data_IF_965927391157
#
_entry.id   IF_965927391157
#
_cell.length_a   1.000
_cell.length_b   1.000
_cell.length_c   1.000
_cell.angle_alpha   90.00
_cell.angle_beta   90.00
_cell.angle_gamma   90.00
#
_symmetry.space_group_name_H-M   'P 1'
#
loop_
_entity.id
_entity.type
_entity.pdbx_description
1 polymer ?
#
# COMPACT_ATOMS: atom_id res chain seq x y z
N UNK A 1 -19.27 20.66 -43.92
CA UNK A 1 -18.10 22.12 -44.18
C UNK A 1 -16.62 22.11 -43.74
N UNK A 2 -15.92 21.71 -42.49
CA UNK A 2 -15.11 21.25 -42.06
C UNK A 2 -14.00 20.17 -42.89
N UNK A 3 -14.90 19.31 -43.35
CA UNK A 3 -13.78 17.89 -43.63
C UNK A 3 -13.52 18.61 -45.07
N UNK A 4 -13.93 19.79 -46.16
CA UNK A 4 -13.61 20.01 -47.21
C UNK A 4 -12.16 20.76 -46.90
N UNK A 5 -12.03 21.76 -45.97
CA UNK A 5 -10.93 22.67 -45.66
C UNK A 5 -9.66 21.75 -45.38
N UNK A 6 -9.83 20.63 -44.70
CA UNK A 6 -8.47 19.96 -44.19
C UNK A 6 -8.33 19.35 -45.19
N UNK A 7 -9.01 18.67 -46.21
CA UNK A 7 -8.51 17.88 -47.46
C UNK A 7 -7.61 19.11 -47.99
N UNK A 8 -8.46 19.91 -48.30
CA UNK A 8 -7.51 21.11 -49.64
C UNK A 8 -6.38 21.56 -48.77
N UNK A 9 -6.04 21.62 -47.50
CA UNK A 9 -4.91 22.33 -46.85
C UNK A 9 -4.22 20.78 -46.82
N UNK A 10 -4.55 19.66 -46.26
CA UNK A 10 -3.26 18.87 -46.94
C UNK A 10 -3.46 18.64 -48.71
N UNK A 11 -4.03 18.52 -49.43
CA UNK A 11 -3.51 18.78 -50.75
C UNK A 11 -2.34 19.48 -51.18
N UNK A 12 -2.97 20.80 -50.71
CA UNK A 12 -1.68 21.95 -50.58
C UNK A 12 0.01 21.70 -50.15
N UNK A 13 -0.63 20.99 -49.25
CA UNK A 13 0.51 21.07 -48.35
C UNK A 13 1.53 19.76 -49.24
N UNK A 14 0.86 18.72 -49.75
CA UNK A 14 1.31 17.59 -50.68
C UNK A 14 2.03 17.99 -52.04
N UNK A 15 1.22 19.17 -52.63
CA UNK A 15 2.32 19.24 -53.73
C UNK A 15 3.08 19.69 -54.12
N UNK A 16 3.51 20.85 -53.11
CA UNK A 16 4.51 21.45 -53.34
C UNK A 16 6.06 20.67 -52.34
N UNK A 17 5.72 19.66 -51.84
CA UNK A 17 7.10 18.70 -51.19
C UNK A 17 7.79 17.85 -52.71
N UNK A 18 6.75 17.75 -53.60
CA UNK A 18 7.10 16.76 -54.81
C UNK A 18 7.67 18.23 -55.84
N UNK A 19 7.73 19.10 -56.32
CA UNK A 19 8.31 19.95 -57.18
C UNK A 19 10.00 19.99 -56.68
N UNK A 20 10.77 19.87 -58.31
CA UNK A 20 12.15 19.24 -57.89
C UNK A 20 12.73 20.82 -57.80
N UNK A 21 12.32 21.60 -57.17
CA UNK A 21 12.89 23.30 -56.32
C UNK A 21 13.08 23.50 -55.43
N UNK A 22 13.76 22.48 -54.23
CA UNK A 22 14.26 22.18 -53.22
C UNK A 22 13.34 22.82 -51.55
N UNK A 23 13.77 22.91 -50.75
CA UNK A 23 13.58 23.63 -49.56
C UNK A 23 13.96 25.27 -49.72
N UNK A 24 13.56 26.50 -49.72
CA UNK A 24 13.62 27.56 -49.68
C UNK A 24 14.39 28.26 -48.26
N UNK A 25 15.48 28.45 -48.31
CA UNK A 25 16.30 28.84 -47.18
C UNK A 25 15.36 29.43 -45.98
N UNK A 26 14.29 30.02 -46.38
CA UNK A 26 13.72 30.99 -45.32
C UNK A 26 12.72 30.01 -44.77
N UNK A 27 12.15 29.24 -45.55
CA UNK A 27 10.96 28.24 -45.02
C UNK A 27 11.47 27.13 -43.96
N UNK A 28 12.87 26.59 -44.24
CA UNK A 28 13.48 26.27 -42.62
C UNK A 28 13.91 26.85 -41.72
N UNK A 29 14.44 27.98 -41.89
CA UNK A 29 14.64 29.30 -40.61
C UNK A 29 13.52 29.29 -40.01
N UNK A 30 12.25 29.50 -40.67
CA UNK A 30 11.28 29.89 -39.67
C UNK A 30 10.33 28.50 -39.08
N UNK A 31 10.34 27.42 -39.76
CA UNK A 31 10.24 26.00 -39.07
C UNK A 31 11.20 25.93 -37.94
N UNK A 32 12.44 25.89 -38.07
CA UNK A 32 13.75 25.88 -37.14
C UNK A 32 13.08 26.98 -36.13
N UNK A 33 13.12 27.81 -36.27
CA UNK A 33 12.76 29.13 -35.38
C UNK A 33 11.24 28.53 -34.23
N UNK A 34 10.00 28.20 -34.94
CA UNK A 34 9.38 27.96 -34.30
C UNK A 34 9.34 26.40 -33.28
N UNK A 35 10.28 25.75 -33.94
CA UNK A 35 10.42 24.50 -33.05
C UNK A 35 11.51 24.77 -31.89
N UNK A 36 12.61 25.72 -31.89
CA UNK A 36 13.49 26.06 -31.02
C UNK A 36 12.59 26.66 -29.75
N UNK A 37 10.96 27.11 -30.38
CA UNK A 37 10.41 27.92 -29.32
C UNK A 37 9.18 26.93 -28.58
N UNK A 38 9.42 25.66 -29.30
CA UNK A 38 7.97 24.80 -28.78
C UNK A 38 8.60 23.78 -28.21
N UNK A 39 10.08 23.13 -28.80
CA UNK A 39 10.31 22.33 -28.08
C UNK A 39 10.55 21.91 -26.72
N UNK A 40 11.05 23.49 -26.23
CA UNK A 40 11.81 23.78 -24.74
C UNK A 40 10.57 23.12 -24.09
N UNK A 41 9.25 24.27 -24.30
CA UNK A 41 8.08 24.52 -23.59
C UNK A 41 7.35 22.75 -23.34
N UNK A 42 7.67 21.82 -24.62
CA UNK A 42 6.75 20.48 -24.78
C UNK A 42 7.51 19.59 -23.68
N UNK A 43 8.77 19.65 -23.97
CA UNK A 43 9.77 18.58 -23.03
C UNK A 43 9.76 19.28 -21.96
N UNK A 44 10.01 20.99 -21.48
CA UNK A 44 10.01 20.87 -19.43
C UNK A 44 8.47 20.14 -19.13
N UNK A 45 7.47 20.32 -20.22
CA UNK A 45 6.30 19.99 -19.45
C UNK A 45 6.12 18.27 -19.57
N UNK A 46 6.51 17.52 -20.64
CA UNK A 46 6.98 16.22 -20.18
C UNK A 46 7.91 15.76 -19.01
N UNK A 47 8.70 15.94 -19.14
CA UNK A 47 9.95 16.06 -17.93
C UNK A 47 9.04 16.17 -16.41
N UNK A 48 8.41 17.75 -16.23
CA UNK A 48 7.67 17.34 -14.67
C UNK A 48 6.80 16.61 -14.93
N UNK A 49 5.58 16.27 -15.90
CA UNK A 49 4.82 15.51 -16.04
C UNK A 49 5.44 13.86 -15.39
N UNK A 50 6.22 13.45 -15.97
CA UNK A 50 6.93 11.75 -15.47
C UNK A 50 7.29 12.60 -14.21
N UNK A 51 7.91 13.06 -13.46
CA UNK A 51 8.72 13.16 -12.47
C UNK A 51 7.06 13.76 -11.15
N UNK A 52 6.32 13.97 -11.65
CA UNK A 52 5.11 13.98 -10.74
C UNK A 52 4.37 12.39 -10.85
N UNK A 53 4.38 12.18 -12.05
CA UNK A 53 3.59 10.55 -11.96
C UNK A 53 4.51 9.59 -11.43
N UNK A 54 5.74 10.01 -11.07
CA UNK A 54 6.67 8.73 -10.85
C UNK A 54 6.55 8.90 -9.22
N UNK A 55 6.70 10.39 -8.70
CA UNK A 55 6.45 10.46 -7.22
C UNK A 55 5.00 9.70 -6.85
N UNK A 56 4.14 10.29 -7.19
CA UNK A 56 2.71 9.75 -6.91
C UNK A 56 2.78 8.12 -7.30
N UNK A 57 3.09 7.42 -8.30
CA UNK A 57 3.07 6.06 -8.12
C UNK A 57 3.50 5.77 -7.06
N UNK A 58 5.22 6.32 -6.64
CA UNK A 58 5.59 5.42 -5.35
C UNK A 58 5.03 5.55 -4.07
N UNK A 59 4.48 7.13 -3.85
CA UNK A 59 3.48 7.14 -2.25
C UNK A 59 2.12 5.97 -2.44
N UNK A 60 1.68 6.01 -4.07
CA UNK A 60 0.69 4.84 -3.67
C UNK A 60 0.74 3.83 -3.67
N UNK A 61 2.12 2.90 -4.41
CA UNK A 61 2.75 1.47 -3.65
C UNK A 61 2.80 1.77 -2.48
N UNK A 62 3.74 2.79 -1.58
CA UNK A 62 3.90 2.25 -0.29
C UNK A 62 2.93 2.58 0.66
N UNK A 63 1.43 3.11 -0.19
CA UNK A 63 0.35 2.97 0.73
C UNK A 63 -0.57 1.68 0.63
N UNK A 64 -0.74 0.73 -0.75
CA UNK A 64 -0.82 0.03 -0.77
C UNK A 64 -0.40 -1.23 -0.25
N UNK A 65 0.90 -1.43 0.18
CA UNK A 65 2.15 -2.42 1.15
C UNK A 65 1.43 -2.08 2.33
N UNK A 66 0.97 -0.89 2.34
CA UNK A 66 0.55 -0.59 4.35
C UNK A 66 -0.73 -1.28 4.52
N UNK A 67 -1.51 -0.89 3.55
CA UNK A 67 -3.12 -1.19 3.30
C UNK A 67 -2.98 -2.88 3.37
N UNK A 68 -2.68 -3.18 2.76
CA UNK A 68 -2.28 -4.46 2.53
C UNK A 68 -1.92 -5.29 3.90
N UNK A 69 -0.92 -4.82 4.54
CA UNK A 69 -0.49 -5.64 5.73
C UNK A 69 -1.89 -5.05 6.89
N UNK A 70 -2.16 -4.07 6.87
CA UNK A 70 -3.31 -3.97 8.00
C UNK A 70 -4.49 -4.65 7.39
N UNK A 71 -4.96 -4.99 6.16
CA UNK A 71 -5.87 -5.76 6.01
C UNK A 71 -5.45 -7.37 6.33
N UNK A 72 -4.49 -7.88 6.32
CA UNK A 72 -4.11 -8.96 6.42
C UNK A 72 -3.64 -9.00 8.30
N UNK A 73 -3.43 -8.14 8.52
CA UNK A 73 -3.66 -8.15 9.97
C UNK A 73 -5.29 -8.26 10.99
N UNK A 74 -5.64 -7.43 10.14
CA UNK A 74 -7.61 -7.37 10.45
C UNK A 74 -8.13 -8.83 10.38
N UNK A 75 -7.68 -9.63 8.97
CA UNK A 75 -8.18 -10.94 8.68
C UNK A 75 -7.46 -11.81 9.98
N UNK A 76 -6.24 -11.71 9.96
CA UNK A 76 -6.24 -12.62 10.97
C UNK A 76 -6.78 -12.40 12.01
N UNK A 77 -6.77 -11.32 13.05
CA UNK A 77 -7.26 -10.71 14.15
C UNK A 77 -9.17 -11.36 14.19
N UNK A 78 -9.67 -11.57 13.17
CA UNK A 78 -10.81 -11.59 12.60
C UNK A 78 -11.36 -13.16 13.17
N UNK A 79 -10.46 -13.82 12.07
CA UNK A 79 -10.02 -15.31 12.22
C UNK A 79 -10.08 -15.69 13.51
N UNK A 80 -8.94 -15.82 14.24
CA UNK A 80 -8.54 -16.22 15.26
C UNK A 80 -9.44 -16.14 16.28
N UNK A 81 -9.51 -16.98 17.16
CA UNK A 81 -10.49 -16.21 18.81
C UNK A 81 -9.94 -16.23 19.15
N UNK A 82 -9.49 -15.19 20.02
CA UNK A 82 -8.51 -14.89 20.92
C UNK A 82 -9.28 -14.32 21.86
N UNK A 83 -8.37 -14.60 23.45
CA UNK A 83 -9.47 -13.69 24.53
C UNK A 83 -8.81 -12.75 25.10
N UNK A 84 -7.18 -13.03 24.93
CA UNK A 84 -6.38 -11.46 25.35
C UNK A 84 -5.47 -11.43 24.71
N UNK A 85 -4.46 -10.05 24.84
CA UNK A 85 -3.08 -9.73 23.63
C UNK A 85 -2.08 -8.90 24.81
N UNK A 86 -1.41 -9.74 24.49
CA UNK A 86 0.21 -9.45 25.23
C UNK A 86 1.30 -9.31 24.92
N UNK A 87 2.57 -8.24 25.16
CA UNK A 87 3.68 -7.60 24.39
C UNK A 87 4.07 -9.27 24.72
N UNK A 88 5.06 -9.40 23.37
CA UNK A 88 6.03 -10.58 23.20
C UNK A 88 7.23 -10.61 24.29
N UNK A 89 7.84 -9.61 24.73
CA UNK A 89 8.89 -9.02 25.75
C UNK A 89 8.70 -7.73 25.48
N UNK A 90 9.25 -7.10 26.94
CA UNK A 90 8.97 -6.20 27.61
C UNK A 90 9.98 -5.05 26.57
N UNK A 91 11.26 -5.74 26.05
CA UNK A 91 12.17 -4.71 25.58
C UNK A 91 12.22 -4.71 23.83
N UNK A 92 11.39 -5.33 23.84
CA UNK A 92 10.77 -5.62 21.70
C UNK A 92 9.79 -5.08 21.08
N UNK A 93 10.02 -3.64 20.68
CA UNK A 93 9.09 -2.79 19.98
C UNK A 93 8.90 -3.83 18.69
N UNK A 94 7.15 -3.95 18.31
CA UNK A 94 7.15 -4.81 17.79
C UNK A 94 6.39 -5.94 17.31
N UNK A 95 6.48 -6.40 18.43
CA UNK A 95 5.87 -7.68 18.63
C UNK A 95 4.52 -7.71 19.79
N UNK A 96 3.45 -8.30 19.34
CA UNK A 96 2.11 -8.72 19.88
C UNK A 96 1.71 -10.06 20.11
N UNK A 97 1.05 -10.53 20.96
CA UNK A 97 0.81 -11.98 21.17
C UNK A 97 -0.51 -12.26 21.56
N UNK A 98 -1.33 -12.74 20.24
CA UNK A 98 -2.94 -13.05 20.69
C UNK A 98 -2.85 -14.81 21.65
N UNK A 99 -3.48 -14.59 22.83
CA UNK A 99 -3.75 -15.59 23.77
C UNK A 99 -5.14 -16.02 23.69
N UNK A 100 -5.62 -17.42 22.92
CA UNK A 100 -6.71 -18.17 23.51
C UNK A 100 -6.53 -19.24 24.62
N UNK A 101 -7.45 -19.09 25.33
CA UNK A 101 -7.67 -19.72 26.61
C UNK A 101 -9.11 -20.68 26.67
N UNK A 102 -9.92 -19.98 26.03
CA UNK A 102 -11.12 -20.50 25.98
C UNK A 102 -12.06 -20.61 24.53
N UNK A 103 -12.57 -21.82 24.61
CA UNK A 103 -13.53 -21.88 23.27
C UNK A 103 -14.92 -21.62 23.65
N UNK A 104 -16.01 -21.28 23.09
CA UNK A 104 -17.11 -21.58 22.96
C UNK A 104 -18.18 -22.69 22.32
N UNK A 105 -18.57 -23.55 23.61
CA UNK A 105 -19.23 -24.83 23.38
C UNK A 105 -20.63 -24.64 23.58
N UNK A 106 -20.99 -25.09 22.45
CA UNK A 106 -22.79 -25.12 22.13
C UNK A 106 -23.35 -26.48 22.91
N UNK A 107 -24.21 -26.57 23.81
CA UNK A 107 -24.91 -27.72 24.36
C UNK A 107 -26.43 -27.52 24.02
N UNK A 108 -27.05 -28.35 23.90
CA UNK A 108 -28.66 -28.58 24.19
C UNK A 108 -29.27 -27.69 25.10
N UNK A 109 -30.40 -26.92 25.40
CA UNK A 109 -30.80 -26.18 26.41
C UNK A 109 -31.82 -27.36 27.34
N UNK A 110 -31.56 -28.29 27.52
CA UNK A 110 -32.36 -29.42 28.30
C UNK A 110 -33.54 -29.99 27.81
N UNK A 111 -33.26 -30.25 26.46
CA UNK A 111 -34.20 -30.89 24.89
C UNK A 111 -35.34 -29.74 24.46
N UNK A 112 -34.81 -28.49 24.90
CA UNK A 112 -35.69 -27.47 24.09
C UNK A 112 -34.94 -27.42 22.94
N UNK A 113 -35.38 -26.56 22.20
CA UNK A 113 -35.14 -25.92 20.53
C UNK A 113 -34.32 -24.89 20.96
N UNK A 114 -33.26 -24.42 22.34
CA UNK A 114 -32.59 -23.50 22.44
C UNK A 114 -31.33 -23.88 22.80
N UNK A 115 -30.06 -23.45 22.55
CA UNK A 115 -28.75 -23.19 23.09
C UNK A 115 -28.13 -22.93 23.93
N UNK A 116 -27.88 -23.45 25.00
CA UNK A 116 -26.37 -22.98 25.98
C UNK A 116 -24.91 -22.95 25.57
N UNK A 117 -24.35 -21.62 25.26
CA UNK A 117 -23.14 -21.54 25.26
C UNK A 117 -22.39 -21.39 26.20
N UNK A 118 -21.10 -22.04 26.60
CA UNK A 118 -20.49 -22.35 27.61
C UNK A 118 -19.26 -21.77 27.10
N UNK A 119 -18.79 -21.63 28.08
CA UNK A 119 -16.99 -21.27 28.23
C UNK A 119 -16.45 -22.33 28.27
N UNK A 120 -15.22 -23.44 27.16
CA UNK A 120 -14.54 -24.74 27.99
C UNK A 120 -13.47 -24.27 27.92
N UNK A 121 -12.63 -24.36 28.75
CA UNK A 121 -11.14 -24.02 28.63
C UNK A 121 -10.69 -25.05 27.41
N UNK A 122 -9.62 -24.59 27.11
CA UNK A 122 -9.22 -25.26 25.88
C UNK A 122 -7.20 -25.09 26.18
N UNK A 123 -7.09 -26.35 25.16
CA UNK A 123 -5.31 -25.86 25.17
C UNK A 123 -4.77 -24.45 24.64
N UNK A 124 -4.08 -24.27 25.54
CA UNK A 124 -3.66 -22.83 25.37
C UNK A 124 -2.56 -22.55 23.97
N UNK A 125 -3.33 -21.39 22.91
CA UNK A 125 -3.22 -21.24 21.49
C UNK A 125 -2.71 -19.84 21.70
N UNK A 126 -0.98 -20.03 20.76
CA UNK A 126 -0.56 -18.26 20.71
C UNK A 126 -0.28 -18.36 19.17
N UNK A 127 -1.05 -17.10 18.80
CA UNK A 127 -0.28 -16.68 17.46
C UNK A 127 0.06 -14.85 17.75
N UNK A 128 1.30 -14.85 17.00
CA UNK A 128 2.12 -13.53 17.38
C UNK A 128 2.06 -13.23 16.23
N UNK A 129 2.07 -11.75 16.24
CA UNK A 129 2.26 -10.67 15.05
C UNK A 129 3.75 -9.70 15.17
N UNK A 130 4.78 -10.06 14.63
CA UNK A 130 6.09 -9.38 14.62
C UNK A 130 6.84 -9.11 13.35
N UNK A 131 7.46 -8.10 13.58
CA UNK A 131 8.26 -7.28 12.44
C UNK A 131 9.71 -8.57 12.42
N UNK A 132 10.16 -8.88 11.31
CA UNK A 132 11.12 -9.82 10.82
C UNK A 132 12.05 -9.29 10.21
N UNK A 133 13.50 -9.25 10.18
CA UNK A 133 14.21 -9.43 9.18
C UNK A 133 14.48 -10.26 7.89
N UNK A 134 14.04 -9.82 6.52
CA UNK A 134 14.21 -10.97 5.36
C UNK A 134 15.16 -10.12 4.45
N UNK A 135 16.65 -10.78 4.14
CA UNK A 135 17.47 -10.16 3.20
C UNK A 135 17.26 -8.89 3.28
N UNK A 136 18.09 -8.16 4.54
CA UNK A 136 18.00 -6.76 4.92
C UNK A 136 16.92 -5.89 5.20
N UNK A 137 15.77 -6.23 4.67
CA UNK A 137 14.59 -5.57 5.14
C UNK A 137 13.50 -5.86 6.18
N UNK A 138 12.73 -5.03 7.10
CA UNK A 138 11.55 -5.49 7.90
C UNK A 138 10.58 -5.88 6.85
N UNK A 139 10.24 -6.80 7.52
CA UNK A 139 8.77 -7.15 6.70
C UNK A 139 7.56 -7.78 8.06
N UNK A 140 6.73 -7.71 8.30
CA UNK A 140 5.41 -8.09 9.09
C UNK A 140 5.39 -10.01 9.05
N UNK A 141 5.27 -10.33 9.90
CA UNK A 141 5.02 -11.71 10.05
C UNK A 141 4.15 -12.20 11.29
N UNK A 142 2.90 -13.04 10.70
CA UNK A 142 2.03 -13.40 11.56
C UNK A 142 1.52 -14.84 11.63
N UNK A 143 2.45 -15.23 12.86
CA UNK A 143 2.56 -16.79 12.92
C UNK A 143 3.44 -17.43 11.87
N UNK A 144 4.29 -16.78 12.10
CA UNK A 144 5.02 -17.03 10.41
C UNK A 144 5.24 -17.23 9.44
N UNK A 145 3.84 -16.86 8.93
CA UNK A 145 3.78 -16.30 7.76
C UNK A 145 3.57 -15.23 7.12
N UNK A 146 4.77 -14.99 6.14
CA UNK A 146 5.28 -13.56 5.95
C UNK A 146 4.51 -12.94 5.04
N UNK A 147 4.25 -11.41 5.49
CA UNK A 147 3.08 -10.34 4.72
C UNK A 147 4.41 -10.54 3.53
N UNK A 148 4.21 -10.68 2.80
CA UNK A 148 5.20 -10.92 1.38
C UNK A 148 4.91 -9.09 0.93
N UNK A 149 5.92 -8.38 0.97
CA UNK A 149 5.67 -6.46 0.40
C UNK A 149 7.11 -6.02 -0.66
N UNK A 150 7.05 -5.27 -1.41
CA UNK A 150 7.90 -4.98 -1.93
C UNK A 150 8.92 -4.08 -1.10
N UNK A 151 8.19 -3.21 0.05
CA UNK A 151 8.52 -1.89 0.50
C UNK A 151 9.51 -2.72 2.19
N UNK A 152 10.13 -1.78 1.89
CA UNK A 152 10.89 -2.18 4.15
C UNK A 152 9.80 -1.33 4.85
N UNK A 153 9.72 -2.07 6.01
CA UNK A 153 9.39 -1.74 7.21
C UNK A 153 9.92 -1.06 8.37
N UNK A 154 11.13 -0.71 7.84
CA UNK A 154 12.19 -0.80 9.02
C UNK A 154 12.12 0.29 9.81
N UNK A 155 11.62 0.14 11.16
CA UNK A 155 11.15 0.83 12.32
C UNK A 155 10.26 1.31 12.48
N UNK A 156 8.79 0.60 12.16
CA UNK A 156 7.56 0.30 12.51
C UNK A 156 7.49 -0.44 13.70
N UNK A 157 6.19 -0.01 14.55
CA UNK A 157 5.74 -0.50 15.75
C UNK A 157 4.51 -1.08 15.97
N UNK A 158 4.48 -1.74 16.86
CA UNK A 158 2.94 -1.72 17.12
C UNK A 158 3.29 -2.24 18.95
N UNK A 159 1.85 -1.61 19.31
CA UNK A 159 1.74 -1.08 20.82
C UNK A 159 0.49 -1.86 21.07
N UNK A 160 -0.29 -1.43 22.33
CA UNK A 160 -1.72 -2.22 23.02
C UNK A 160 -1.61 -1.35 23.62
N UNK A 161 -3.00 -0.30 23.97
CA UNK A 161 -3.31 0.86 25.14
C UNK A 161 -4.91 -0.18 25.65
N UNK A 162 -4.67 -0.79 26.89
CA UNK A 162 -5.84 -1.42 27.70
C UNK A 162 -6.10 -1.11 29.09
N UNK A 163 -7.28 -1.09 29.16
CA UNK A 163 -7.69 -0.56 30.72
C UNK A 163 -7.89 -1.74 31.53
N UNK A 164 -7.74 -2.92 31.39
CA UNK A 164 -7.80 -4.47 32.17
C UNK A 164 -7.05 -5.60 32.42
N UNK A 165 -6.33 -6.10 32.96
CA UNK A 165 -5.64 -7.41 33.14
C UNK A 165 -6.18 -8.42 33.89
N UNK A 166 -6.40 -9.69 32.88
CA UNK A 166 -5.94 -9.41 31.25
C UNK A 166 -6.27 -8.74 30.82
N UNK A 167 -5.52 -8.51 29.75
CA UNK A 167 -6.25 -7.16 28.44
C UNK A 167 -7.13 -8.00 27.54
N UNK A 168 -8.27 -7.70 27.65
CA UNK A 168 -9.62 -8.36 27.48
C UNK A 168 -10.36 -7.86 26.42
N UNK A 169 -10.09 -6.17 26.42
CA UNK A 169 -10.11 -5.19 25.60
C UNK A 169 -9.47 -4.28 25.46
N UNK A 170 -9.20 -3.81 23.76
CA UNK A 170 -7.72 -3.07 23.71
C UNK A 170 -7.77 -2.31 22.36
N UNK A 171 -6.78 -1.59 22.38
CA UNK A 171 -6.38 -1.06 21.44
C UNK A 171 -5.24 -1.28 20.74
N UNK A 172 -5.07 -1.83 19.63
CA UNK A 172 -4.07 -2.57 19.13
C UNK A 172 -3.65 -0.99 18.24
N UNK A 173 -2.50 -0.17 18.26
CA UNK A 173 -1.99 0.91 17.57
C UNK A 173 -0.73 0.51 16.80
N UNK A 174 -1.09 0.38 15.21
CA UNK A 174 0.46 0.32 14.53
C UNK A 174 0.75 1.16 13.73
N UNK A 175 2.07 1.74 14.21
CA UNK A 175 3.01 2.83 13.23
C UNK A 175 3.63 2.29 11.91
N UNK A 176 3.20 2.63 10.87
CA UNK A 176 4.03 2.16 9.71
C UNK A 176 5.10 2.91 9.92
N UNK A 177 6.06 2.54 8.99
CA UNK A 177 7.47 3.58 8.52
C UNK A 177 7.78 2.25 7.08
N UNK A 178 6.99 2.50 6.27
CA UNK A 178 7.13 2.21 4.90
C UNK A 178 7.62 2.84 4.22
N UNK A 179 9.57 2.20 3.58
CA UNK A 179 10.23 2.71 2.83
C UNK A 179 10.39 2.17 1.52
N UNK A 180 10.69 2.85 0.39
CA UNK A 180 10.85 1.77 -0.96
C UNK A 180 12.08 1.51 -1.23
N UNK A 181 12.36 0.71 -1.17
CA UNK A 181 13.89 0.06 -1.38
C UNK A 181 14.82 0.61 -2.78
N UNK A 182 14.21 1.41 -3.55
CA UNK A 182 15.00 2.03 -4.52
C UNK A 182 15.07 3.57 -4.53
N UNK A 183 13.79 3.62 -4.26
CA UNK A 183 13.57 5.43 -4.11
C UNK A 183 13.60 6.10 -2.84
N UNK A 184 14.47 7.00 -2.30
CA UNK A 184 14.79 6.95 -0.87
C UNK A 184 13.80 7.74 -0.50
N UNK A 185 12.17 6.94 -0.31
CA UNK A 185 11.18 7.93 -0.01
C UNK A 185 10.76 6.91 0.90
N UNK A 186 9.87 7.56 2.17
CA UNK A 186 9.31 6.72 3.53
C UNK A 186 7.83 7.30 3.42
N UNK A 187 6.77 6.79 3.95
CA UNK A 187 5.67 7.59 4.14
C UNK A 187 5.49 6.58 5.87
N UNK A 188 4.71 7.43 6.34
CA UNK A 188 4.26 7.42 7.41
C UNK A 188 2.85 6.91 7.91
N UNK A 189 2.33 5.95 8.31
CA UNK A 189 0.73 5.49 8.55
C UNK A 189 0.94 5.42 9.66
N UNK A 190 -0.91 5.81 10.28
CA UNK A 190 -0.94 5.25 11.46
C UNK A 190 -2.25 4.17 11.55
N UNK A 191 -2.38 3.11 12.24
CA UNK A 191 -3.58 2.38 12.01
C UNK A 191 -3.77 2.22 13.70
N UNK A 192 -5.49 2.28 13.51
CA UNK A 192 -5.54 2.10 15.18
C UNK A 192 -7.15 0.73 14.96
N UNK A 193 -6.73 -0.16 15.64
CA UNK A 193 -7.68 -1.52 15.75
C UNK A 193 -7.95 -1.71 17.25
N UNK A 194 -9.73 -1.84 17.51
CA UNK A 194 -10.07 -1.86 18.17
C UNK A 194 -11.00 -3.22 18.23
N UNK A 195 -10.97 -4.17 19.52
CA UNK A 195 -11.11 -5.58 19.85
C UNK A 195 -11.90 -5.67 21.10
#
# INVERSE_FOLDING_TARGET
MIKLTARVLMEKLKVKIFDNKGITLIELLITLTISAILLPVTYGALITGYKVYEKVSIDAQLREDADYVSSMVMKHLYSYPFDSVEECTPEQTGCIKFVNNTEKSVSSYSGKSFYEVRDEDVSHDEQALELITIDGKEQWSFDGEILATTSDFSGSTVSTSCTSDPCTDAMIQMSYKVTHPQFNKTLQLESRFGF
#
